data_IF_780714979749
#
_entry.id   IF_780714979749
#
_cell.length_a   1.000
_cell.length_b   1.000
_cell.length_c   1.000
_cell.angle_alpha   90.00
_cell.angle_beta   90.00
_cell.angle_gamma   90.00
#
_symmetry.space_group_name_H-M   'P 1'
#
loop_
_entity.id
_entity.type
_entity.pdbx_description
1 polymer ?
#
# COMPACT_ATOMS: atom_id res chain seq x y z
N UNK A 1 1.94 14.41 -3.91
CA UNK A 1 3.36 15.06 -4.45
C UNK A 1 4.09 13.93 -5.17
N UNK A 2 5.36 14.13 -5.77
CA UNK A 2 6.23 13.66 -6.58
C UNK A 2 7.07 12.95 -5.88
N UNK A 3 7.23 11.67 -5.74
CA UNK A 3 7.48 10.18 -4.89
C UNK A 3 9.40 10.77 -5.46
N UNK A 4 10.31 10.77 -4.38
CA UNK A 4 11.53 10.47 -4.38
C UNK A 4 11.81 8.63 -5.03
N UNK A 5 12.78 8.56 -6.07
CA UNK A 5 12.80 7.48 -6.86
C UNK A 5 13.22 6.26 -5.86
N UNK A 6 14.04 6.49 -4.91
CA UNK A 6 14.46 5.60 -3.66
C UNK A 6 13.18 5.41 -3.21
N UNK A 7 12.06 5.82 -2.91
CA UNK A 7 10.82 5.54 -2.41
C UNK A 7 10.00 5.05 -3.55
N UNK A 8 10.05 5.11 -5.06
CA UNK A 8 9.60 4.67 -5.78
C UNK A 8 9.67 2.77 -5.55
N UNK A 9 11.05 2.43 -5.72
CA UNK A 9 11.56 1.87 -5.88
C UNK A 9 11.64 0.97 -4.27
N UNK A 10 11.46 1.48 -3.07
CA UNK A 10 11.25 0.33 -2.06
C UNK A 10 9.41 0.16 -2.58
N UNK A 11 8.62 1.18 -2.71
CA UNK A 11 7.30 0.71 -2.46
C UNK A 11 6.69 -0.43 -3.85
N UNK A 12 7.78 -0.44 -4.88
CA UNK A 12 7.59 -1.44 -5.72
C UNK A 12 8.16 -3.02 -6.05
N UNK A 13 9.53 -2.93 -4.78
CA UNK A 13 9.88 -4.59 -4.18
C UNK A 13 9.47 -5.26 -3.76
N UNK A 14 8.02 -5.48 -3.37
CA UNK A 14 7.71 -6.42 -2.96
C UNK A 14 7.66 -6.24 -1.17
N UNK A 15 7.57 -5.55 -0.68
CA UNK A 15 7.80 -5.01 1.22
C UNK A 15 6.56 -5.58 1.34
N UNK A 16 5.82 -6.53 2.57
CA UNK A 16 4.97 -6.28 2.62
C UNK A 16 4.60 -5.14 3.62
N UNK A 17 3.17 -4.30 3.54
CA UNK A 17 2.88 -2.85 4.21
C UNK A 17 2.01 -3.38 4.70
N UNK A 18 2.18 -2.39 6.02
CA UNK A 18 1.26 -2.11 7.57
C UNK A 18 0.62 -1.20 7.45
N UNK A 19 -1.06 -1.02 6.65
CA UNK A 19 -1.79 -0.13 6.58
C UNK A 19 -2.78 0.14 7.55
N UNK A 20 -2.70 1.31 8.68
CA UNK A 20 -3.20 1.65 9.48
C UNK A 20 -4.74 2.41 8.40
N UNK A 21 -5.59 1.60 8.92
CA UNK A 21 -6.80 2.83 8.79
C UNK A 21 -8.08 3.64 10.42
N UNK A 22 -8.91 4.08 10.51
CA UNK A 22 -8.99 4.67 11.83
C UNK A 22 -11.18 3.55 11.97
N UNK A 23 -11.33 2.96 12.81
CA UNK A 23 -12.19 2.62 13.06
C UNK A 23 -13.15 3.97 13.39
N UNK A 24 -14.83 3.88 13.77
CA UNK A 24 -15.46 4.59 14.16
C UNK A 24 -15.65 4.88 15.08
N UNK A 25 -14.90 4.28 16.05
CA UNK A 25 -14.83 4.88 17.36
C UNK A 25 -13.24 5.52 17.71
N UNK A 26 -12.41 5.81 16.88
CA UNK A 26 -11.39 6.16 16.45
C UNK A 26 -9.91 5.47 17.07
N UNK A 27 -9.81 4.05 16.86
CA UNK A 27 -8.92 2.97 17.49
C UNK A 27 -8.81 2.84 15.97
N UNK A 28 -7.45 2.67 15.65
CA UNK A 28 -6.74 2.15 15.14
C UNK A 28 -6.57 0.26 14.33
N UNK A 29 -7.17 0.38 13.11
CA UNK A 29 -6.82 -0.61 12.72
C UNK A 29 -5.94 -0.83 11.96
N UNK A 30 -4.95 -2.02 11.87
CA UNK A 30 -3.70 -2.28 11.23
C UNK A 30 -4.15 -3.75 10.13
N UNK A 31 -3.74 -4.01 9.33
CA UNK A 31 -3.74 -4.75 8.24
C UNK A 31 -2.59 -4.71 7.30
N UNK A 32 -1.90 -6.25 7.09
CA UNK A 32 -1.01 -6.52 5.56
C UNK A 32 -1.07 -6.64 4.39
N UNK A 33 -0.69 -5.54 3.52
CA UNK A 33 -1.36 -5.66 2.57
C UNK A 33 0.08 -5.95 1.45
N UNK A 34 -0.51 -5.94 -0.25
CA UNK A 34 0.28 -5.86 -1.31
C UNK A 34 0.39 -4.24 -1.71
N UNK A 35 1.25 -4.09 -1.44
CA UNK A 35 1.34 -2.45 -2.57
C UNK A 35 1.74 -2.04 -3.90
N UNK A 36 1.55 -1.28 -4.42
CA UNK A 36 2.06 -1.06 -5.68
C UNK A 36 2.07 0.72 -5.95
N UNK A 37 2.75 1.20 -7.37
CA UNK A 37 2.03 2.44 -7.60
C UNK A 37 1.77 2.38 -8.81
N UNK A 38 0.63 3.58 -8.61
CA UNK A 38 0.21 3.79 -10.20
C UNK A 38 0.07 5.75 -10.48
N UNK A 39 1.64 5.90 -10.63
CA UNK A 39 1.73 7.63 -10.83
C UNK A 39 2.34 7.44 -9.20
N UNK A 40 2.16 8.40 -8.90
CA UNK A 40 2.71 9.03 -7.55
C UNK A 40 1.69 8.54 -6.27
N UNK A 41 0.46 7.54 -6.65
CA UNK A 41 -0.48 7.34 -5.59
C UNK A 41 -0.01 6.16 -5.25
N UNK A 42 0.08 5.59 -4.27
CA UNK A 42 -0.12 3.87 -3.59
C UNK A 42 -1.16 2.77 -3.95
N UNK A 43 -1.34 2.30 -4.37
CA UNK A 43 -2.33 1.09 -4.76
C UNK A 43 -2.19 -0.21 -4.00
N UNK A 44 -3.71 -0.20 -3.41
CA UNK A 44 -3.87 -1.96 -3.19
C UNK A 44 -4.97 -2.46 -3.55
N UNK A 45 -5.01 -3.47 -3.85
CA UNK A 45 -6.28 -4.34 -4.65
C UNK A 45 -7.12 -5.45 -3.05
N UNK A 46 -8.47 -5.65 -2.97
CA UNK A 46 -9.58 -6.01 -2.28
C UNK A 46 -10.52 -6.62 -2.79
N UNK A 47 -10.82 -7.86 -2.71
CA UNK A 47 -11.87 -8.50 -3.31
C UNK A 47 -13.24 -8.20 -2.43
N UNK A 48 -13.21 -7.84 -1.67
CA UNK A 48 -14.54 -7.55 -0.87
C UNK A 48 -14.40 -5.96 -0.05
N UNK A 49 -15.50 -5.66 0.16
CA UNK A 49 -15.61 -4.20 1.30
C UNK A 49 -15.34 -4.67 2.39
N UNK A 50 -14.11 -4.81 3.18
CA UNK A 50 -13.60 -4.73 4.17
C UNK A 50 -13.45 -3.59 5.15
N UNK A 51 -13.54 -4.15 6.30
CA UNK A 51 -13.43 -2.96 7.01
C UNK A 51 -12.51 -1.96 6.86
N UNK A 52 -11.80 -2.35 7.05
CA UNK A 52 -10.46 -0.81 6.36
C UNK A 52 -11.26 0.02 5.21
N UNK A 53 -11.91 -1.03 3.94
CA UNK A 53 -12.18 0.06 3.24
C UNK A 53 -13.57 0.86 3.40
N UNK A 54 -14.34 0.16 4.74
CA UNK A 54 -15.30 1.47 5.22
C UNK A 54 -14.80 1.96 6.05
N UNK A 55 -13.59 1.83 6.75
CA UNK A 55 -13.20 3.23 7.42
C UNK A 55 -12.18 4.42 6.70
N UNK A 56 -12.19 3.87 5.51
CA UNK A 56 -11.15 4.98 4.90
C UNK A 56 -12.28 5.26 4.03
N UNK A 57 -13.43 4.96 3.91
CA UNK A 57 -15.05 5.88 3.09
C UNK A 57 -15.15 6.73 4.08
N UNK A 58 -15.27 6.02 5.39
CA UNK A 58 -15.66 6.96 6.51
C UNK A 58 -14.80 8.86 6.93
N UNK A 59 -13.04 8.11 7.10
CA UNK A 59 -12.47 8.78 7.43
C UNK A 59 -10.95 8.30 6.52
N UNK A 60 -10.60 9.76 6.10
CA UNK A 60 -9.53 8.95 4.53
C UNK A 60 -8.29 9.25 5.04
N UNK A 61 -7.86 9.81 6.33
CA UNK A 61 -6.70 9.39 7.17
C UNK A 61 -5.87 7.90 6.95
N UNK A 62 -5.26 7.86 6.58
CA UNK A 62 -4.48 6.63 6.77
C UNK A 62 -2.46 6.83 6.84
N UNK A 63 -2.36 5.49 7.10
CA UNK A 63 -0.89 5.42 7.75
C UNK A 63 -0.31 4.47 6.99
N UNK A 64 0.49 4.25 5.95
CA UNK A 64 1.76 3.21 5.88
C UNK A 64 2.69 2.95 6.41
N UNK A 65 3.49 1.52 6.65
CA UNK A 65 4.73 1.71 7.20
C UNK A 65 5.44 0.18 6.58
N UNK A 66 6.31 -0.15 5.90
CA UNK A 66 7.14 -1.39 5.67
C UNK A 66 8.79 -1.14 6.01
N UNK A 67 9.24 -2.47 6.24
CA UNK A 67 10.67 -2.87 6.50
C UNK A 67 10.83 -3.20 5.14
N UNK A 68 12.29 -1.96 4.83
CA UNK A 68 12.90 -2.04 3.37
C UNK A 68 13.94 -2.93 3.36
N UNK A 69 14.64 -3.23 4.29
CA UNK A 69 15.54 -4.28 4.19
C UNK A 69 16.67 -2.97 4.01
N UNK A 70 17.93 -3.46 4.44
CA UNK A 70 19.52 -2.94 4.59
C UNK A 70 19.58 -1.90 5.71
N UNK A 71 20.29 -0.88 5.55
CA UNK A 71 20.87 -0.22 6.79
C UNK A 71 21.20 1.46 6.81
N UNK A 72 21.11 2.24 7.35
CA UNK A 72 21.71 3.37 7.26
C UNK A 72 22.12 3.46 8.76
N UNK A 73 23.46 4.10 8.46
CA UNK A 73 24.04 4.31 10.16
C UNK A 73 24.00 3.51 11.05
N UNK A 74 24.01 2.18 10.03
CA UNK A 74 23.86 0.66 11.41
C UNK A 74 22.48 0.52 12.04
N UNK A 75 21.57 1.55 11.38
CA UNK A 75 20.07 1.01 11.34
C UNK A 75 19.23 0.50 10.59
N UNK A 76 18.56 -0.01 11.23
CA UNK A 76 17.77 -1.03 10.11
C UNK A 76 16.46 0.06 9.33
N UNK A 77 16.57 -0.30 7.94
CA UNK A 77 15.72 0.58 6.99
C UNK A 77 14.28 0.56 7.51
N UNK A 78 13.51 1.54 7.15
CA UNK A 78 12.00 1.58 7.49
C UNK A 78 11.66 2.75 6.96
N UNK A 79 10.19 2.70 5.77
CA UNK A 79 9.54 3.34 5.55
C UNK A 79 8.33 4.03 6.10
N UNK A 80 7.63 5.35 6.43
CA UNK A 80 6.61 5.09 6.95
C UNK A 80 5.46 6.71 6.03
N UNK A 81 4.63 6.50 5.70
CA UNK A 81 3.78 7.18 4.39
C UNK A 81 2.67 7.89 5.45
N UNK A 82 1.98 9.04 5.09
CA UNK A 82 0.93 9.60 6.08
C UNK A 82 0.43 9.95 4.57
N UNK A 83 -0.93 9.77 4.77
CA UNK A 83 -1.66 10.28 3.56
C UNK A 83 -3.15 10.22 3.68
N UNK A 84 -3.81 10.30 2.14
CA UNK A 84 -5.26 10.05 2.21
C UNK A 84 -5.79 8.94 1.40
N UNK A 85 -6.62 8.13 1.61
CA UNK A 85 -7.19 7.53 0.79
C UNK A 85 -8.52 7.11 -0.11
N UNK A 86 -8.73 6.65 -0.83
CA UNK A 86 -10.20 7.08 -1.58
C UNK A 86 -10.24 4.97 -2.20
N UNK A 87 -11.55 4.79 -2.06
CA UNK A 87 -11.76 3.43 -2.69
C UNK A 87 -12.53 4.00 -4.30
N UNK A 88 -12.33 2.44 -5.31
CA UNK A 88 -12.52 2.67 -6.14
C UNK A 88 -12.73 1.17 -6.67
N UNK A 89 -14.30 1.26 -7.26
CA UNK A 89 -14.94 -0.06 -7.78
C UNK A 89 -14.09 -0.84 -8.77
N UNK A 90 -14.28 -1.85 -8.94
CA UNK A 90 -13.00 -2.56 -10.38
C UNK A 90 -12.06 -2.60 -9.86
N UNK A 91 -11.13 -3.68 -10.54
CA UNK A 91 -9.71 -3.76 -11.33
C UNK A 91 -9.19 -4.28 -10.23
N UNK A 92 -9.55 -4.89 -9.46
CA UNK A 92 -9.15 -5.99 -8.05
C UNK A 92 -8.24 -6.82 -8.95
N UNK A 93 -9.04 -7.98 -9.73
CA UNK A 93 -7.82 -8.46 -10.10
C UNK A 93 -7.10 -8.58 -10.88
N UNK A 94 -6.85 -7.89 -11.60
CA UNK A 94 -6.08 -7.17 -12.80
C UNK A 94 -4.66 -6.65 -11.87
N UNK A 95 -4.90 -5.71 -10.97
CA UNK A 95 -4.15 -5.38 -9.73
C UNK A 95 -3.39 -6.28 -8.92
N UNK A 96 -4.30 -7.21 -8.63
CA UNK A 96 -3.47 -8.36 -7.76
C UNK A 96 -2.73 -9.23 -8.45
N UNK A 97 -2.72 -9.71 -9.79
CA UNK A 97 -2.07 -10.59 -10.66
C UNK A 97 -0.50 -10.00 -10.93
N UNK A 98 -0.82 -8.41 -11.20
CA UNK A 98 -0.01 -7.53 -11.58
C UNK A 98 1.45 -7.17 -9.99
N UNK A 99 0.63 -7.34 -9.17
CA UNK A 99 1.11 -7.31 -7.47
C UNK A 99 1.97 -9.10 -7.40
N UNK A 100 0.94 -10.09 -8.04
CA UNK A 100 1.77 -11.40 -7.33
C UNK A 100 3.15 -11.37 -8.36
N UNK A 101 3.40 -10.56 -9.60
CA UNK A 101 4.40 -10.72 -9.93
C UNK A 101 5.59 -10.49 -9.04
N UNK A 102 5.48 -9.61 -8.28
CA UNK A 102 6.81 -9.08 -7.27
C UNK A 102 6.52 -9.76 -5.97
N UNK A 103 5.40 -9.93 -5.72
CA UNK A 103 5.04 -10.38 -4.13
C UNK A 103 5.44 -12.09 -4.02
N UNK A 104 5.16 -12.51 -4.96
CA UNK A 104 5.32 -14.17 -5.08
C UNK A 104 6.42 -14.81 -5.63
N UNK A 105 6.34 -14.13 -7.38
CA UNK A 105 7.55 -14.76 -8.49
C UNK A 105 6.78 -14.13 -10.01
N UNK A 106 7.76 -13.71 -10.66
CA UNK A 106 7.76 -13.68 -11.93
C UNK A 106 6.57 -14.82 -12.93
N UNK A 107 5.56 -13.88 -13.26
CA UNK A 107 5.11 -14.86 -14.05
C UNK A 107 3.84 -15.44 -13.34
N UNK A 108 3.73 -15.11 -11.62
CA UNK A 108 2.64 -15.44 -11.15
C UNK A 108 1.55 -14.95 -11.20
N UNK A 109 0.20 -15.81 -10.77
CA UNK A 109 -0.74 -14.82 -11.10
C UNK A 109 -1.37 -14.87 -9.58
N UNK A 110 -2.59 -14.05 -8.87
CA UNK A 110 -3.24 -14.44 -7.65
C UNK A 110 -5.13 -14.72 -7.76
N UNK A 111 -5.26 -13.60 -8.62
CA UNK A 111 -6.61 -13.60 -8.79
C UNK A 111 -7.42 -15.12 -10.04
N UNK A 112 -8.53 -16.19 -9.38
CA UNK A 112 -8.39 -16.85 -10.32
C UNK A 112 -9.44 -16.23 -11.04
N UNK A 113 -9.30 -16.74 -12.60
CA UNK A 113 -10.35 -16.75 -13.06
C UNK A 113 -11.91 -16.22 -12.67
N UNK A 114 -12.42 -15.24 -13.38
CA UNK A 114 -13.87 -15.18 -13.04
C UNK A 114 -13.87 -14.62 -11.44
N UNK A 115 -12.69 -14.26 -11.00
CA UNK A 115 -13.14 -13.46 -9.90
C UNK A 115 -13.90 -12.19 -9.75
N UNK A 116 -14.01 -11.82 -8.94
CA UNK A 116 -15.34 -10.68 -8.27
C UNK A 116 -14.09 -9.31 -8.46
N UNK A 117 -14.95 -7.99 -9.27
CA UNK A 117 -13.85 -7.14 -9.55
C UNK A 117 -13.41 -6.39 -8.55
N UNK A 118 -14.30 -6.42 -7.41
CA UNK A 118 -13.73 -5.98 -6.02
C UNK A 118 -13.24 -4.48 -6.08
N UNK A 119 -12.03 -3.61 -5.42
CA UNK A 119 -12.36 -2.67 -5.02
C UNK A 119 -10.46 -1.94 -5.22
N UNK A 120 -9.89 -1.36 -5.26
CA UNK A 120 -8.79 -0.58 -4.72
C UNK A 120 -8.80 0.68 -4.13
N UNK A 121 -8.02 0.64 -3.58
CA UNK A 121 -7.52 1.89 -2.58
C UNK A 121 -6.06 2.22 -2.86
N UNK A 122 -6.58 3.64 -3.25
CA UNK A 122 -5.48 4.55 -3.73
C UNK A 122 -5.07 5.76 -2.55
N UNK A 123 -3.98 6.07 -2.44
CA UNK A 123 -3.37 6.61 -1.12
C UNK A 123 -2.61 7.67 -1.83
N UNK A 124 -3.11 9.31 -1.56
CA UNK A 124 -2.11 10.09 -1.92
C UNK A 124 -1.45 10.51 -1.03
N UNK A 125 0.28 10.33 -0.87
CA UNK A 125 1.40 10.75 -0.08
C UNK A 125 1.05 12.24 0.33
N UNK A 126 1.32 12.32 1.46
CA UNK A 126 1.03 13.63 2.29
C UNK A 126 2.47 14.06 2.84
N UNK A 127 2.91 12.96 3.50
CA UNK A 127 4.54 12.93 4.26
C UNK A 127 5.69 11.37 4.11
N UNK A 128 6.18 11.69 4.19
CA UNK A 128 7.44 10.37 4.09
C UNK A 128 8.37 10.68 5.58
N UNK A 129 8.61 9.81 6.19
CA UNK A 129 9.73 9.53 6.90
C UNK A 129 10.42 8.43 7.09
N UNK A 130 10.83 8.07 8.18
CA UNK A 130 11.82 6.82 8.76
C UNK A 130 13.18 6.88 8.51
N UNK A 131 13.94 5.73 8.83
CA UNK A 131 15.28 5.47 8.60
C UNK A 131 15.70 4.52 6.94
N UNK A 132 16.42 5.72 6.58
CA UNK A 132 16.66 5.25 4.67
C UNK A 132 17.07 6.72 3.81
N UNK A 133 17.12 6.19 3.01
CA UNK A 133 17.37 7.19 1.66
C UNK A 133 16.09 7.65 1.05
N UNK A 134 15.15 8.23 1.72
CA UNK A 134 13.76 8.57 1.52
C UNK A 134 13.85 10.28 1.22
N UNK A 135 15.29 11.11 1.39
CA UNK A 135 15.07 12.44 1.05
C UNK A 135 15.44 12.64 -0.39
N UNK A 136 15.42 13.34 -1.24
CA UNK A 136 16.19 14.03 -2.34
C UNK A 136 17.56 14.02 -1.94
#
# INVERSE_FOLDING_TARGET
MILPDTVRQALTAGHLAHLVTLNKDGSPQVSIVWVGLDGDEIVCAHFNLYQKLKNVQRDARVALSMETGGKTNGLDNYLVINGRARITEGGAPELLNRLAQVYIAPGATYAPEGAQQGYITHITVEHIHGIGPWKE
#
